data_IF_907996616184
#
_entry.id   IF_907996616184
#
_cell.length_a   1.000
_cell.length_b   1.000
_cell.length_c   1.000
_cell.angle_alpha   90.00
_cell.angle_beta   90.00
_cell.angle_gamma   90.00
#
_symmetry.space_group_name_H-M   'P 1'
#
loop_
_entity.id
_entity.type
_entity.pdbx_description
1 polymer ?
#
# COMPACT_ATOMS: atom_id res chain seq x y z
N UNK A 1 -9.22 -23.10 10.70
CA UNK A 1 -9.68 -21.61 10.80
C UNK A 1 -8.39 -21.10 10.80
N UNK A 2 -7.59 -20.48 9.91
CA UNK A 2 -6.36 -20.44 10.15
C UNK A 2 -6.12 -19.44 8.46
N UNK A 3 -6.15 -18.71 8.08
CA UNK A 3 -5.89 -18.17 6.57
C UNK A 3 -6.11 -16.28 6.46
N UNK A 4 -6.31 -15.47 7.91
CA UNK A 4 -6.09 -14.08 7.20
C UNK A 4 -4.81 -13.82 7.72
N UNK A 5 -4.39 -12.91 6.84
CA UNK A 5 -2.71 -12.44 6.29
C UNK A 5 -3.20 -10.97 6.31
N UNK A 6 -2.18 -10.30 6.21
CA UNK A 6 -1.61 -9.15 6.52
C UNK A 6 -2.67 -8.26 5.03
N UNK A 7 -2.73 -8.82 4.17
CA UNK A 7 -3.72 -8.33 3.05
C UNK A 7 -4.90 -8.17 3.60
N UNK A 8 -5.66 -8.99 4.32
CA UNK A 8 -6.82 -8.96 4.97
C UNK A 8 -7.08 -8.14 5.78
N UNK A 9 -6.19 -8.49 6.86
CA UNK A 9 -6.08 -7.06 7.68
C UNK A 9 -6.34 -6.14 7.32
N UNK A 10 -5.45 -5.43 6.71
CA UNK A 10 -5.33 -4.05 5.97
C UNK A 10 -6.44 -3.91 5.27
N UNK A 11 -7.42 -4.72 4.40
CA UNK A 11 -8.60 -4.38 3.83
C UNK A 11 -9.93 -4.06 4.80
N UNK A 12 -10.01 -4.99 5.57
CA UNK A 12 -10.30 -5.26 7.09
C UNK A 12 -10.59 -3.57 8.12
N UNK A 13 -9.38 -3.23 8.39
CA UNK A 13 -8.90 -2.01 8.97
C UNK A 13 -8.59 -0.87 7.98
N UNK A 14 -9.14 -0.86 6.77
CA UNK A 14 -8.70 0.33 5.63
C UNK A 14 -10.31 1.32 5.83
N UNK A 15 -10.62 1.17 6.14
CA UNK A 15 -11.99 2.23 6.40
C UNK A 15 -11.90 2.81 7.91
N UNK A 16 -11.16 2.60 8.91
CA UNK A 16 -11.13 3.21 9.63
C UNK A 16 -9.72 4.13 9.38
N UNK A 17 -8.51 3.29 9.38
CA UNK A 17 -7.59 3.62 9.44
C UNK A 17 -7.25 4.95 8.53
N UNK A 18 -8.00 5.05 7.35
CA UNK A 18 -7.84 5.74 6.40
C UNK A 18 -7.96 7.55 6.64
N UNK A 19 -8.79 7.17 7.55
CA UNK A 19 -9.23 9.05 8.63
C UNK A 19 -8.21 9.43 9.87
N UNK A 20 -7.14 8.51 9.86
CA UNK A 20 -6.45 9.06 11.20
C UNK A 20 -5.06 9.35 10.28
N UNK A 21 -4.73 10.99 10.73
CA UNK A 21 -3.48 11.50 10.56
C UNK A 21 -2.24 11.24 10.73
N UNK A 22 -2.47 10.41 12.11
CA UNK A 22 -1.29 9.97 13.01
C UNK A 22 -1.37 8.20 12.81
N UNK A 23 -0.27 7.93 12.51
CA UNK A 23 -0.26 6.04 13.32
C UNK A 23 1.29 6.02 13.83
N UNK A 24 0.70 5.53 14.84
CA UNK A 24 1.92 4.75 16.31
C UNK A 24 2.29 3.17 15.96
N UNK A 25 3.53 3.79 15.11
CA UNK A 25 5.01 2.52 14.75
C UNK A 25 5.12 1.60 15.82
N UNK A 26 4.80 0.71 16.30
CA UNK A 26 5.04 -0.66 17.03
C UNK A 26 6.00 -1.66 16.77
N UNK A 27 5.89 -2.09 15.95
CA UNK A 27 6.03 -3.46 14.87
C UNK A 27 6.55 -2.99 13.71
N UNK A 28 7.38 -3.72 12.60
CA UNK A 28 7.67 -3.94 11.46
C UNK A 28 6.37 -4.27 10.81
N UNK A 29 5.31 -5.18 10.99
CA UNK A 29 4.20 -5.19 10.22
C UNK A 29 3.49 -3.92 9.95
N UNK A 30 3.67 -3.15 11.19
CA UNK A 30 2.90 -2.01 10.67
C UNK A 30 2.66 -0.85 9.90
N UNK A 31 4.55 -1.20 9.78
CA UNK A 31 4.79 -0.39 8.17
C UNK A 31 4.40 -1.01 6.75
N UNK A 32 4.24 -2.07 6.63
CA UNK A 32 3.28 -2.93 5.70
C UNK A 32 1.72 -2.51 5.75
N UNK A 33 1.01 -2.41 7.11
CA UNK A 33 0.13 -2.13 6.75
C UNK A 33 -0.45 -0.85 6.38
N UNK A 34 0.69 0.20 6.77
CA UNK A 34 0.43 1.30 6.19
C UNK A 34 0.75 1.67 4.85
N UNK A 35 1.81 0.62 4.31
CA UNK A 35 1.90 1.11 2.62
C UNK A 35 0.63 -0.11 2.06
N UNK A 36 -0.04 -1.02 2.48
CA UNK A 36 -1.10 -1.33 2.36
C UNK A 36 -2.04 -0.41 2.31
N UNK A 37 -2.71 0.19 2.98
CA UNK A 37 -3.31 0.92 3.25
C UNK A 37 -3.33 2.15 2.25
N UNK A 38 -2.26 3.07 1.62
CA UNK A 38 -2.42 3.51 0.51
C UNK A 38 -2.42 3.20 -0.59
N UNK A 39 -1.82 2.03 -0.76
CA UNK A 39 -1.62 1.08 -1.56
C UNK A 39 -2.66 0.87 -2.11
N UNK A 40 -4.14 0.64 -1.39
CA UNK A 40 -5.95 0.48 -1.40
C UNK A 40 -6.23 1.49 -2.16
N UNK A 41 -5.93 2.94 -1.06
CA UNK A 41 -6.53 4.02 -1.61
C UNK A 41 -6.06 4.29 -3.16
N UNK A 42 -4.78 4.02 -3.50
CA UNK A 42 -4.69 4.18 -4.91
C UNK A 42 -5.49 3.24 -5.81
N UNK A 43 -5.74 2.25 -5.86
CA UNK A 43 -6.27 1.43 -6.41
C UNK A 43 -7.72 2.01 -6.53
N UNK A 44 -8.58 2.14 -5.59
CA UNK A 44 -9.55 3.23 -5.29
C UNK A 44 -9.61 4.33 -5.88
N UNK A 45 -8.60 5.16 -6.43
CA UNK A 45 -8.35 6.04 -6.80
C UNK A 45 -8.52 5.70 -8.91
N UNK A 46 -7.60 4.86 -9.25
CA UNK A 46 -7.78 4.21 -10.54
C UNK A 46 -9.69 3.61 -10.57
N UNK A 47 -10.47 2.98 -9.61
CA UNK A 47 -11.55 2.07 -9.91
C UNK A 47 -12.39 3.25 -10.18
N UNK A 48 -12.06 4.49 -9.70
CA UNK A 48 -13.22 5.75 -9.17
C UNK A 48 -13.47 5.77 -11.23
N UNK A 49 -12.40 5.73 -12.22
CA UNK A 49 -13.16 6.15 -13.15
C UNK A 49 -13.49 4.48 -14.26
N UNK A 50 -13.08 3.48 -13.37
CA UNK A 50 -13.91 2.50 -14.44
C UNK A 50 -15.37 1.89 -14.46
N UNK A 51 -15.50 1.92 -15.27
CA UNK A 51 -17.66 1.31 -15.42
C UNK A 51 -17.46 -0.43 -15.52
N UNK A 52 -16.81 -0.87 -15.61
CA UNK A 52 -16.90 -2.43 -15.67
C UNK A 52 -15.52 -3.19 -14.72
N UNK A 53 -16.08 -4.44 -14.38
CA UNK A 53 -15.34 -5.18 -13.38
C UNK A 53 -13.82 -5.91 -14.56
N UNK A 54 -14.05 -5.69 -16.11
CA UNK A 54 -12.62 -6.29 -17.08
C UNK A 54 -12.15 -4.95 -16.69
N UNK A 55 -12.70 -3.95 -17.05
CA UNK A 55 -11.53 -2.72 -16.78
C UNK A 55 -10.77 -2.30 -15.88
N UNK A 56 -11.56 -3.00 -14.93
CA UNK A 56 -10.77 -2.53 -13.04
C UNK A 56 -10.25 -3.14 -13.34
N UNK A 57 -10.19 -4.41 -13.46
CA UNK A 57 -8.84 -5.93 -13.51
C UNK A 57 -7.78 -5.00 -14.26
N UNK A 58 -8.06 -5.09 -15.43
CA UNK A 58 -6.92 -4.56 -15.96
C UNK A 58 -5.96 -3.59 -15.74
N UNK A 59 -6.85 -2.58 -15.41
CA UNK A 59 -6.11 -0.87 -14.57
C UNK A 59 -5.22 -1.47 -13.40
N UNK A 60 -6.04 -2.15 -12.79
CA UNK A 60 -5.04 -2.71 -11.22
C UNK A 60 -3.84 -3.71 -11.38
N UNK A 61 -4.27 -4.63 -12.65
CA UNK A 61 -3.23 -5.16 -13.18
C UNK A 61 -1.63 -4.30 -13.41
N UNK A 62 -2.16 -3.05 -14.36
CA UNK A 62 -1.59 -2.08 -14.84
C UNK A 62 -1.21 -1.22 -13.63
N UNK A 63 -1.42 -0.87 -12.56
CA UNK A 63 -0.93 -0.47 -11.35
C UNK A 63 -0.05 -1.48 -10.62
N UNK A 64 -0.32 -2.56 -10.90
CA UNK A 64 0.39 -3.57 -10.09
C UNK A 64 2.10 -3.38 -10.54
N UNK A 65 1.87 -3.67 -11.45
CA UNK A 65 3.42 -3.56 -12.39
C UNK A 65 4.14 -2.30 -12.61
N UNK A 66 3.57 -1.10 -11.95
CA UNK A 66 3.94 0.16 -12.31
C UNK A 66 4.96 0.54 -11.48
N UNK A 67 5.73 1.48 -11.33
CA UNK A 67 6.97 1.80 -10.66
C UNK A 67 6.12 2.89 -9.97
N UNK A 68 6.41 2.60 -8.38
CA UNK A 68 6.61 3.81 -7.05
C UNK A 68 7.48 3.98 -6.80
N UNK A 69 7.70 4.85 -6.41
CA UNK A 69 8.66 6.00 -5.48
C UNK A 69 8.61 4.69 -4.28
N UNK A 70 10.04 4.62 -3.91
CA UNK A 70 10.51 3.38 -2.84
C UNK A 70 10.97 4.66 -1.46
N UNK A 71 11.14 3.97 -0.10
CA UNK A 71 11.69 4.41 1.20
C UNK A 71 13.08 4.62 0.53
N UNK A 72 13.87 5.83 0.54
CA UNK A 72 15.16 6.73 0.20
C UNK A 72 14.52 7.46 -0.98
N UNK A 73 13.45 7.43 -2.41
CA UNK A 73 13.85 8.01 -2.96
C UNK A 73 12.97 9.95 -2.63
N UNK A 74 13.47 10.54 -3.70
CA UNK A 74 13.05 12.15 -3.11
C UNK A 74 11.28 12.21 -3.43
N UNK A 75 10.39 11.92 -3.85
CA UNK A 75 9.14 12.00 -4.17
C UNK A 75 8.38 10.57 -3.10
N UNK A 76 9.23 10.00 -1.87
CA UNK A 76 8.67 9.32 -1.31
C UNK A 76 8.27 9.90 -0.09
N UNK A 77 6.47 9.66 0.28
CA UNK A 77 6.19 11.10 0.87
C UNK A 77 6.66 10.14 2.78
N UNK A 78 6.66 8.75 2.85
CA UNK A 78 6.98 8.76 4.44
C UNK A 78 8.38 8.19 4.42
N UNK A 79 9.14 9.11 3.93
CA UNK A 79 10.83 8.82 4.45
C UNK A 79 11.53 8.91 5.71
N UNK A 80 10.62 9.63 6.55
CA UNK A 80 10.52 9.79 7.96
C UNK A 80 10.22 8.63 8.90
N UNK A 81 9.58 7.44 8.13
CA UNK A 81 8.88 6.27 8.96
C UNK A 81 9.28 5.01 8.33
N UNK A 82 10.02 4.93 7.42
CA UNK A 82 10.39 4.45 6.26
C UNK A 82 11.91 4.18 6.38
N UNK A 83 12.59 2.85 6.32
CA UNK A 83 13.99 2.94 6.56
C UNK A 83 14.90 2.31 4.53
N UNK A 84 15.11 3.46 4.15
CA UNK A 84 15.80 3.61 3.11
C UNK A 84 16.62 1.57 2.49
N UNK A 85 16.10 1.34 1.79
CA UNK A 85 17.04 -0.21 1.64
C UNK A 85 18.06 0.08 1.39
N UNK A 86 19.01 -0.26 2.43
CA UNK A 86 21.04 -0.77 2.29
C UNK A 86 20.88 -1.69 1.03
N UNK A 87 21.51 -1.46 -0.28
CA UNK A 87 21.85 -2.64 -1.37
C UNK A 87 23.16 -3.64 -0.78
N UNK A 88 22.08 -4.61 -0.25
CA UNK A 88 22.52 -6.32 -0.70
C UNK A 88 21.22 -7.24 -0.84
N UNK A 89 21.24 -7.41 -1.92
CA UNK A 89 20.41 -8.48 -2.26
C UNK A 89 18.58 -8.06 -2.03
N UNK A 90 18.44 -7.21 -3.42
CA UNK A 90 16.91 -7.84 -4.10
C UNK A 90 17.37 -7.47 -5.99
N UNK A 91 17.41 -8.54 -6.65
CA UNK A 91 17.06 -8.47 -7.76
C UNK A 91 16.98 -9.90 -8.44
#
# INVERSE_FOLDING_TARGET
TENEDIIDEALKYFRANIFFRNYDIKHDADRTLIYLTLYIAECLRRLQKCQSRIQAQKELSALAISTFPIPGDADFPLNGMFIKPTDSEVG
#
